data_IF_073131038467
#
_entry.id   IF_073131038467
#
_cell.length_a   1.000
_cell.length_b   1.000
_cell.length_c   1.000
_cell.angle_alpha   90.00
_cell.angle_beta   90.00
_cell.angle_gamma   90.00
#
_symmetry.space_group_name_H-M   'P 1'
#
loop_
_entity.id
_entity.type
_entity.pdbx_description
1 polymer ?
#
# COMPACT_ATOMS: atom_id res chain seq x y z
N UNK A 1 -1.77 -11.99 25.23
CA UNK A 1 -1.78 -10.50 25.95
C UNK A 1 -1.49 -9.53 24.44
N UNK A 2 -2.86 -9.59 23.71
CA UNK A 2 -2.56 -8.65 22.55
C UNK A 2 -2.16 -7.16 23.18
N UNK A 3 -1.31 -6.64 23.28
CA UNK A 3 -0.74 -5.17 23.91
C UNK A 3 -1.32 -4.33 22.93
N UNK A 4 -2.79 -3.75 23.64
CA UNK A 4 -3.71 -2.74 22.99
C UNK A 4 -2.59 -1.43 23.06
N UNK A 5 -2.70 -0.99 21.84
CA UNK A 5 -2.14 0.33 21.80
C UNK A 5 -3.03 1.74 21.90
N UNK A 6 -3.05 2.45 22.36
CA UNK A 6 -3.63 3.66 22.15
C UNK A 6 -3.85 4.50 21.05
N UNK A 7 -3.35 4.24 20.07
CA UNK A 7 -3.29 5.42 18.78
C UNK A 7 -3.45 6.38 18.91
N UNK A 8 -2.44 7.94 18.61
CA UNK A 8 -3.12 9.30 17.82
C UNK A 8 -4.06 8.91 16.78
N UNK A 9 -5.31 9.41 16.67
CA UNK A 9 -6.48 9.24 15.95
C UNK A 9 -5.97 9.78 14.52
N UNK A 10 -4.93 11.19 14.12
CA UNK A 10 -3.80 11.44 12.71
C UNK A 10 -3.34 10.30 12.73
N UNK A 11 -2.04 9.01 13.10
CA UNK A 11 -1.60 8.29 13.02
C UNK A 11 -2.40 7.51 12.79
N UNK A 12 -3.34 7.10 13.24
CA UNK A 12 -4.80 6.21 12.47
C UNK A 12 -4.70 6.57 11.34
N UNK A 13 -5.79 7.85 11.12
CA UNK A 13 -6.02 8.54 9.47
C UNK A 13 -5.03 8.59 8.66
N UNK A 14 -3.92 8.78 9.21
CA UNK A 14 -2.80 8.33 8.45
C UNK A 14 -2.12 7.41 7.59
N UNK A 15 -2.54 6.22 8.89
CA UNK A 15 -2.04 4.59 8.15
C UNK A 15 -3.01 4.17 7.49
N UNK A 16 -4.46 4.77 7.65
CA UNK A 16 -5.63 3.96 6.93
C UNK A 16 -5.87 4.67 5.82
N UNK A 17 -5.25 6.17 5.05
CA UNK A 17 -5.02 6.43 3.78
C UNK A 17 -3.68 6.10 3.45
N UNK A 18 -2.90 5.26 3.89
CA UNK A 18 -1.88 5.14 3.35
C UNK A 18 -2.18 3.81 2.79
N UNK A 19 -2.72 3.33 3.17
CA UNK A 19 -3.81 1.58 2.73
C UNK A 19 -4.72 1.42 1.36
N UNK A 20 -5.54 3.06 1.46
CA UNK A 20 -6.78 3.53 0.90
C UNK A 20 -5.38 3.63 -0.37
N UNK A 21 -4.76 4.27 -0.18
CA UNK A 21 -4.06 5.09 -1.58
C UNK A 21 -3.15 4.05 -2.32
N UNK A 22 -2.58 2.92 -1.54
CA UNK A 22 -1.73 1.43 -1.85
C UNK A 22 -2.81 0.47 -2.50
N UNK A 23 -3.77 0.54 -2.10
CA UNK A 23 -5.45 -0.37 -2.71
C UNK A 23 -5.83 0.48 -4.06
N UNK A 24 -5.31 1.85 -4.13
CA UNK A 24 -5.84 2.51 -5.07
C UNK A 24 -4.98 2.83 -6.30
N UNK A 25 -3.86 2.89 -5.82
CA UNK A 25 -2.20 2.12 -6.57
C UNK A 25 -2.39 1.14 -7.28
N UNK A 26 -2.88 -0.31 -6.46
CA UNK A 26 -2.67 -1.18 -7.34
C UNK A 26 -3.89 -1.67 -7.72
N UNK A 27 -5.03 -1.10 -7.98
CA UNK A 27 -6.05 -1.41 -8.71
C UNK A 27 -5.39 -0.58 -10.10
N UNK A 28 -5.02 0.54 -10.11
CA UNK A 28 -4.47 1.10 -11.10
C UNK A 28 -3.52 0.92 -12.16
N UNK A 29 -2.61 0.29 -11.58
CA UNK A 29 -1.83 -0.47 -11.75
C UNK A 29 -1.95 -2.07 -12.71
N UNK A 30 -2.65 -2.52 -11.74
CA UNK A 30 -3.62 -3.91 -12.65
C UNK A 30 -4.23 -3.53 -14.05
N UNK A 31 -5.21 -2.02 -14.12
CA UNK A 31 -5.64 -1.83 -14.98
C UNK A 31 -4.89 -1.55 -16.54
N UNK A 32 -3.63 -1.02 -15.42
CA UNK A 32 -2.90 -0.17 -17.23
C UNK A 32 -2.10 -1.41 -17.58
N UNK A 33 -1.72 -1.13 -19.07
CA UNK A 33 -0.53 -1.65 -19.56
C UNK A 33 0.34 -2.15 -19.30
N UNK A 34 1.01 -3.58 -19.07
CA UNK A 34 1.98 -3.62 -18.02
C UNK A 34 3.43 -3.22 -18.41
N UNK A 35 3.55 -2.01 -19.27
CA UNK A 35 4.44 -1.26 -19.59
C UNK A 35 3.99 0.28 -19.99
N UNK A 36 5.14 1.04 -19.32
CA UNK A 36 4.76 2.60 -19.06
C UNK A 36 5.43 2.69 -20.58
N UNK A 37 6.26 2.75 -20.83
CA UNK A 37 6.41 3.04 -22.37
C UNK A 37 5.95 2.38 -23.91
N UNK A 38 5.75 2.75 -24.88
CA UNK A 38 5.44 1.58 -25.53
C UNK A 38 6.39 0.51 -25.97
N UNK A 39 6.12 -0.72 -25.78
CA UNK A 39 6.90 -2.10 -25.89
C UNK A 39 6.67 -2.82 -27.16
N UNK A 40 7.21 -3.57 -27.76
CA UNK A 40 6.76 -4.79 -28.61
C UNK A 40 7.00 -5.99 -27.52
N UNK A 41 5.59 -6.49 -28.24
CA UNK A 41 5.45 -8.13 -27.52
C UNK A 41 6.36 -8.80 -27.66
N UNK A 42 7.08 -9.80 -26.67
CA UNK A 42 8.07 -10.45 -26.58
C UNK A 42 7.68 -11.86 -26.29
N UNK A 43 8.66 -12.57 -27.26
CA UNK A 43 8.23 -14.01 -26.66
C UNK A 43 9.91 -14.78 -26.30
N UNK A 44 10.33 -14.97 -25.37
CA UNK A 44 11.53 -15.61 -25.06
C UNK A 44 11.08 -17.24 -24.00
N UNK A 45 11.64 -17.87 -25.24
CA UNK A 45 11.79 -19.79 -24.84
C UNK A 45 12.87 -20.08 -24.71
N UNK A 46 14.42 -19.22 -24.17
CA UNK A 46 15.45 -20.01 -24.22
C UNK A 46 15.51 -20.30 -22.33
N UNK A 47 14.44 -19.98 -21.99
CA UNK A 47 14.28 -20.10 -20.32
C UNK A 47 13.89 -21.64 -19.89
N UNK A 48 14.03 -21.98 -18.99
CA UNK A 48 12.78 -23.10 -18.12
C UNK A 48 11.41 -22.76 -18.31
N UNK A 49 10.69 -21.84 -18.95
CA UNK A 49 9.62 -21.63 -19.23
C UNK A 49 9.56 -20.55 -20.74
N UNK A 50 8.58 -21.07 -21.61
CA UNK A 50 8.39 -19.94 -22.02
C UNK A 50 7.65 -18.83 -21.32
N UNK A 51 8.12 -17.32 -21.91
CA UNK A 51 7.43 -16.09 -21.29
C UNK A 51 7.43 -15.69 -22.65
N UNK A 52 5.71 -15.26 -22.58
CA UNK A 52 4.57 -14.71 -23.95
C UNK A 52 4.69 -12.76 -23.19
N UNK A 53 4.66 -12.17 -23.97
CA UNK A 53 3.15 -10.42 -23.72
C UNK A 53 3.89 -9.99 -24.89
N UNK A 54 2.35 -9.70 -25.20
CA UNK A 54 1.82 -9.00 -26.14
C UNK A 54 2.25 -7.62 -25.87
N UNK A 55 1.93 -7.37 -27.03
CA UNK A 55 2.29 -5.37 -27.53
C UNK A 55 1.63 -4.60 -26.39
N UNK A 56 2.59 -3.44 -25.78
CA UNK A 56 2.23 -2.77 -24.68
C UNK A 56 2.15 -1.27 -25.54
N UNK A 57 0.87 -0.99 -25.63
CA UNK A 57 1.01 0.60 -25.78
C UNK A 57 1.67 1.55 -25.18
N UNK A 58 1.96 1.50 -23.85
CA UNK A 58 2.37 2.40 -23.01
C UNK A 58 1.53 2.39 -22.15
N UNK A 59 1.96 3.61 -21.26
CA UNK A 59 0.74 4.11 -20.32
C UNK A 59 0.28 5.64 -21.26
N UNK A 60 -0.84 6.25 -20.96
CA UNK A 60 -1.31 7.66 -22.16
C UNK A 60 -0.16 8.84 -20.71
N UNK A 61 -0.82 10.17 -20.50
CA UNK A 61 0.15 11.07 -20.04
C UNK A 61 -0.43 11.23 -19.10
N UNK A 62 -1.66 10.80 -19.13
CA UNK A 62 -2.87 10.88 -18.16
C UNK A 62 -3.12 10.15 -17.11
N UNK A 63 -2.43 8.85 -17.42
CA UNK A 63 -2.33 7.38 -16.85
C UNK A 63 -1.03 7.69 -15.97
N UNK A 64 -0.05 7.95 -16.61
CA UNK A 64 1.05 8.44 -15.55
C UNK A 64 1.14 9.39 -14.55
N UNK A 65 0.79 10.43 -15.04
CA UNK A 65 0.18 11.48 -14.24
C UNK A 65 -0.55 11.17 -12.80
N UNK A 66 -1.66 10.39 -13.22
CA UNK A 66 -2.29 9.69 -12.01
C UNK A 66 -1.21 8.46 -11.04
N UNK A 67 -1.31 7.59 -11.58
CA UNK A 67 0.25 7.37 -10.87
C UNK A 67 1.19 7.91 -10.23
N UNK A 68 1.61 8.71 -10.77
CA UNK A 68 2.81 9.70 -10.19
C UNK A 68 1.99 10.36 -8.72
N UNK A 69 0.88 10.75 -9.30
CA UNK A 69 0.18 11.31 -8.36
C UNK A 69 -0.19 10.37 -6.53
N UNK A 70 -0.20 9.25 -7.01
CA UNK A 70 -0.28 8.70 -6.11
C UNK A 70 0.31 8.09 -5.16
N UNK A 71 1.86 7.88 -5.63
CA UNK A 71 3.15 7.29 -5.57
C UNK A 71 3.26 8.57 -4.70
N UNK A 72 3.20 10.06 -5.37
CA UNK A 72 3.38 10.73 -4.35
C UNK A 72 2.83 11.15 -3.08
N UNK A 73 1.59 10.63 -2.95
CA UNK A 73 1.15 10.81 -1.92
C UNK A 73 1.52 9.36 -1.30
N UNK A 74 1.12 8.86 -1.53
CA UNK A 74 1.72 7.56 -1.18
C UNK A 74 3.46 7.57 0.36
N UNK A 75 4.15 8.55 -0.79
CA UNK A 75 5.36 8.31 -0.02
C UNK A 75 4.88 9.51 1.13
N UNK A 76 4.28 10.77 0.96
CA UNK A 76 4.33 11.55 1.57
C UNK A 76 3.46 11.18 3.48
N UNK A 77 2.96 10.10 2.87
CA UNK A 77 2.20 9.39 3.95
C UNK A 77 2.98 8.27 4.36
N UNK A 78 3.59 7.55 3.65
CA UNK A 78 4.89 6.87 4.23
C UNK A 78 5.56 7.39 5.39
N UNK A 79 6.04 8.55 5.45
CA UNK A 79 7.11 9.44 5.64
C UNK A 79 6.21 10.42 7.27
N UNK A 80 5.46 10.35 7.09
CA UNK A 80 4.19 10.79 8.26
C UNK A 80 4.24 10.33 8.82
N UNK A 81 3.79 8.45 8.34
CA UNK A 81 3.10 7.65 9.53
C UNK A 81 4.68 7.04 9.80
N UNK A 82 5.96 7.11 9.30
CA UNK A 82 6.90 6.27 9.88
C UNK A 82 7.90 7.74 10.96
N UNK A 83 7.43 9.02 10.65
CA UNK A 83 8.52 9.96 11.59
C UNK A 83 7.23 10.29 12.60
N UNK A 84 6.41 10.01 12.65
CA UNK A 84 5.37 10.77 13.56
C UNK A 84 5.89 10.80 15.41
N UNK A 85 5.36 12.04 15.57
CA UNK A 85 5.53 12.13 17.04
C UNK A 85 5.48 10.81 18.21
N UNK A 86 4.54 10.56 17.79
CA UNK A 86 4.01 9.12 18.64
C UNK A 86 5.36 8.15 18.85
N UNK A 87 6.02 8.37 18.21
CA UNK A 87 7.38 6.69 18.27
C UNK A 87 8.56 7.55 18.77
N UNK A 88 8.24 8.80 19.26
CA UNK A 88 9.33 8.93 19.88
C UNK A 88 9.17 8.40 21.98
N UNK A 89 7.90 8.41 21.78
CA UNK A 89 6.94 8.23 22.95
C UNK A 89 7.31 6.61 23.38
N UNK A 90 7.85 5.87 22.29
CA UNK A 90 8.12 4.54 22.66
C UNK A 90 9.87 4.47 22.59
N UNK A 91 10.01 2.96 23.21
CA UNK A 91 11.39 2.39 23.31
C UNK A 91 11.93 1.12 23.13
N UNK A 92 12.84 1.32 22.20
CA UNK A 92 13.59 -0.53 21.85
C UNK A 92 12.74 -0.91 21.42
N UNK A 93 12.34 -2.39 21.98
CA UNK A 93 10.94 -3.58 21.27
C UNK A 93 9.77 -3.16 21.44
N UNK A 94 9.25 -2.38 22.13
CA UNK A 94 7.72 -1.74 22.11
C UNK A 94 7.64 -1.36 20.79
N UNK A 95 8.49 -0.31 20.56
CA UNK A 95 8.15 0.96 19.12
C UNK A 95 7.49 -0.03 18.06
N UNK A 96 8.60 -1.65 17.92
CA UNK A 96 8.51 -2.22 17.14
C UNK A 96 7.40 -3.19 17.09
N UNK A 97 7.24 -3.13 18.14
CA UNK A 97 5.76 -3.82 18.43
C UNK A 97 4.05 -3.22 18.35
N UNK A 98 4.35 -1.94 18.47
CA UNK A 98 3.58 -0.81 18.20
C UNK A 98 3.42 -0.70 16.67
N UNK A 99 4.49 -0.66 16.03
CA UNK A 99 4.80 -0.47 14.65
C UNK A 99 4.00 -1.35 13.68
N UNK A 100 4.27 -3.01 14.05
CA UNK A 100 3.43 -3.91 14.08
C UNK A 100 2.27 -4.21 13.98
N UNK A 101 1.24 -3.92 15.56
CA UNK A 101 -0.02 -3.30 15.61
C UNK A 101 -0.53 -2.21 14.72
N UNK A 102 -0.17 -1.37 14.65
CA UNK A 102 -0.49 -0.53 13.89
C UNK A 102 -1.19 -0.92 11.91
N UNK A 103 -0.19 -1.81 11.57
CA UNK A 103 -0.20 -2.26 10.04
C UNK A 103 -1.97 -2.74 10.31
N UNK A 104 -2.38 -3.44 11.53
CA UNK A 104 -3.51 -4.31 11.65
C UNK A 104 -4.67 -3.29 12.21
N UNK A 105 -4.19 -2.04 12.34
CA UNK A 105 -5.21 -1.24 13.36
C UNK A 105 -6.38 -1.33 12.48
N UNK A 106 -6.60 -1.37 10.72
CA UNK A 106 -7.34 -1.29 10.15
C UNK A 106 -8.46 -2.84 10.26
N UNK A 107 -7.71 -3.71 10.40
CA UNK A 107 -8.70 -5.07 10.44
C UNK A 107 -9.25 -5.32 11.56
N UNK A 108 -9.17 -4.52 12.68
CA UNK A 108 -9.32 -4.65 14.20
C UNK A 108 -10.59 -3.56 14.66
N UNK A 109 -11.36 -3.41 13.16
CA UNK A 109 -12.74 -3.27 13.52
C UNK A 109 -13.13 -4.39 13.90
N UNK A 110 -14.62 -4.31 15.01
CA UNK A 110 -14.86 -4.78 16.04
C UNK A 110 -15.97 -5.86 14.98
N UNK A 111 -15.66 -7.15 14.56
CA UNK A 111 -16.96 -7.68 14.06
C UNK A 111 -17.64 -7.87 15.82
N UNK A 112 -18.42 -6.45 15.47
CA UNK A 112 -19.99 -7.13 15.64
C UNK A 112 -20.45 -8.41 15.67
N UNK A 113 -20.05 -9.29 15.78
CA UNK A 113 -20.80 -10.51 15.73
C UNK A 113 -21.75 -10.23 17.04
N UNK A 114 -22.99 -9.36 16.30
CA UNK A 114 -24.04 -10.00 17.16
C UNK A 114 -24.50 -10.90 16.86
N UNK A 115 -24.64 -11.71 18.29
CA UNK A 115 -25.57 -12.85 18.44
C UNK A 115 -26.56 -12.32 19.09
N UNK A 116 -27.81 -13.28 19.55
CA UNK A 116 -27.85 -14.59 18.71
C UNK A 116 -29.58 -14.48 18.28
N UNK A 117 -30.44 -15.82 17.36
CA UNK A 117 -31.58 -16.03 17.70
C UNK A 117 -31.64 -17.58 17.42
#
# INVERSE_FOLDING_TARGET
>A
MATTYDFPSDLLAGQEELHQVRAELSALLKRLPWSVEPLDGFSDDNGWRKVERPASPGWTADEQAEVEKLRQREHELAVFVSTHRYWSELSGPERVSARSALKHAHETAPEETGGPS
#
